data_IF_195031629940
#
_entry.id   IF_195031629940
#
_cell.length_a   1.000
_cell.length_b   1.000
_cell.length_c   1.000
_cell.angle_alpha   90.00
_cell.angle_beta   90.00
_cell.angle_gamma   90.00
#
_symmetry.space_group_name_H-M   'P 1'
#
loop_
_entity.id
_entity.type
_entity.pdbx_description
1 polymer ?
#
# COMPACT_ATOMS: atom_id res chain seq x y z
N UNK A 1 7.62 -5.74 9.80
CA UNK A 1 6.82 -6.30 9.45
C UNK A 1 6.55 -6.78 8.08
N UNK A 2 6.03 -7.81 8.36
CA UNK A 2 6.52 -8.70 7.06
C UNK A 2 4.79 -8.77 6.04
N UNK A 3 3.83 -8.28 6.94
CA UNK A 3 2.52 -9.00 5.50
C UNK A 3 2.72 -8.63 4.32
N UNK A 4 3.20 -7.19 3.74
CA UNK A 4 2.95 -6.58 2.41
C UNK A 4 3.89 -7.88 1.15
N UNK A 5 4.64 -9.04 2.25
CA UNK A 5 5.58 -9.59 1.61
C UNK A 5 4.89 -11.10 0.46
N UNK A 6 3.63 -11.18 1.43
CA UNK A 6 2.90 -12.26 1.33
C UNK A 6 1.54 -11.46 0.22
N UNK A 7 2.17 -10.64 -0.45
CA UNK A 7 1.56 -10.60 -1.85
C UNK A 7 1.71 -11.69 -3.00
N UNK A 8 0.71 -11.84 -3.51
CA UNK A 8 0.55 -13.04 -4.66
C UNK A 8 1.02 -12.35 -6.30
N UNK A 9 1.40 -12.98 -7.07
CA UNK A 9 1.80 -12.24 -8.32
C UNK A 9 2.77 -12.77 -9.08
N UNK A 10 3.06 -12.60 -10.45
CA UNK A 10 4.03 -13.27 -10.50
C UNK A 10 5.57 -11.88 -10.24
N UNK A 11 7.06 -11.96 -10.57
CA UNK A 11 7.74 -11.17 -10.18
C UNK A 11 7.52 -9.91 -11.08
N UNK A 12 7.02 -9.66 -12.69
CA UNK A 12 6.31 -8.51 -13.84
C UNK A 12 5.71 -7.93 -13.09
N UNK A 13 4.41 -8.75 -12.27
CA UNK A 13 3.29 -8.37 -12.09
C UNK A 13 3.41 -7.07 -10.68
N UNK A 14 4.97 -7.00 -10.14
CA UNK A 14 4.58 -6.00 -9.40
C UNK A 14 5.93 -4.52 -9.74
N UNK A 15 6.00 -4.12 -11.47
CA UNK A 15 6.77 -3.51 -11.64
C UNK A 15 6.05 -1.88 -11.10
N UNK A 16 4.78 -2.18 -11.48
CA UNK A 16 4.01 -0.86 -10.45
C UNK A 16 3.62 -0.88 -8.57
N UNK A 17 4.68 -1.57 -8.01
CA UNK A 17 4.23 -1.89 -6.57
C UNK A 17 5.42 -1.91 -5.76
N UNK A 18 5.50 -0.15 -4.77
CA UNK A 18 6.82 0.30 -4.21
C UNK A 18 5.60 0.63 -2.86
N UNK A 19 6.33 -0.01 -1.51
CA UNK A 19 5.43 0.38 -0.44
C UNK A 19 6.93 0.50 0.91
N UNK A 20 6.82 2.37 1.00
CA UNK A 20 7.92 2.58 1.77
C UNK A 20 7.17 2.62 2.84
N UNK A 21 7.19 2.27 3.96
CA UNK A 21 7.21 2.23 5.18
C UNK A 21 8.42 3.18 6.12
N UNK A 22 7.92 3.73 7.37
CA UNK A 22 8.61 4.08 8.66
C UNK A 22 8.27 3.97 9.85
N UNK A 23 8.95 3.30 10.48
CA UNK A 23 8.37 2.68 12.11
C UNK A 23 9.66 3.39 12.61
N UNK A 24 9.19 3.68 13.45
CA UNK A 24 10.48 4.07 15.14
C UNK A 24 10.29 2.90 15.65
N UNK A 25 11.70 2.25 16.34
CA UNK A 25 11.92 1.44 17.08
C UNK A 25 11.48 1.63 18.44
N UNK A 26 10.70 1.03 19.82
CA UNK A 26 10.13 1.30 20.71
C UNK A 26 11.42 1.76 21.65
N UNK A 27 11.78 2.57 22.51
CA UNK A 27 12.54 2.59 23.08
C UNK A 27 13.79 2.72 22.79
N UNK A 28 14.37 3.09 21.69
CA UNK A 28 15.16 3.44 20.53
C UNK A 28 15.09 4.49 19.74
N UNK A 29 14.55 5.11 19.10
CA UNK A 29 14.44 6.13 18.39
C UNK A 29 13.02 6.95 18.14
N UNK A 30 11.84 5.95 19.41
CA UNK A 30 10.52 6.96 19.20
C UNK A 30 10.44 7.76 20.13
N UNK A 31 11.36 8.40 20.35
CA UNK A 31 11.24 10.22 20.84
C UNK A 31 10.98 10.57 19.47
N UNK A 32 9.64 11.74 19.59
CA UNK A 32 9.40 12.91 18.86
C UNK A 32 8.75 12.04 17.62
N UNK A 33 8.43 10.70 17.40
CA UNK A 33 8.10 9.15 16.58
C UNK A 33 6.91 10.65 15.66
N UNK A 34 5.39 11.19 16.16
CA UNK A 34 4.75 11.39 15.40
C UNK A 34 5.31 12.60 14.78
N UNK A 35 5.92 13.59 14.94
CA UNK A 35 6.50 14.22 13.85
C UNK A 35 7.46 14.22 13.13
N UNK A 36 8.64 13.14 13.72
CA UNK A 36 9.09 12.57 12.43
C UNK A 36 8.14 11.73 11.38
N UNK A 37 7.42 10.93 11.48
CA UNK A 37 6.64 10.62 11.01
C UNK A 37 5.37 11.15 10.17
N UNK A 38 5.02 12.45 10.92
CA UNK A 38 4.15 13.36 9.70
C UNK A 38 5.32 14.29 9.26
N UNK A 39 6.78 14.46 9.22
CA UNK A 39 7.32 14.94 8.28
C UNK A 39 7.87 13.88 7.48
N UNK A 40 7.92 12.72 7.52
CA UNK A 40 7.40 11.76 6.69
C UNK A 40 6.61 11.52 5.33
N UNK A 41 5.69 11.66 6.27
CA UNK A 41 4.49 12.11 4.88
C UNK A 41 4.05 13.03 4.08
N UNK A 42 4.40 14.01 5.38
CA UNK A 42 4.89 15.51 4.28
C UNK A 42 5.69 15.67 2.96
N UNK A 43 6.98 14.83 3.07
CA UNK A 43 7.65 14.58 2.27
C UNK A 43 7.40 13.76 0.72
N UNK A 44 6.52 12.58 1.69
CA UNK A 44 5.67 11.71 0.52
C UNK A 44 4.70 12.27 0.20
N UNK A 45 3.83 13.41 0.67
CA UNK A 45 2.50 14.13 -0.26
C UNK A 45 3.44 14.66 -1.29
N UNK A 46 4.75 15.23 -1.63
CA UNK A 46 5.36 16.03 -2.33
C UNK A 46 5.93 15.40 -3.74
N UNK A 47 5.79 13.68 -4.04
CA UNK A 47 6.22 12.91 -4.52
C UNK A 47 4.47 12.04 -5.17
N UNK A 48 3.16 12.68 -4.77
CA UNK A 48 1.88 12.32 -5.33
C UNK A 48 1.84 10.60 -5.25
N UNK A 49 2.01 10.41 -3.96
CA UNK A 49 1.88 8.54 -3.50
C UNK A 49 0.44 8.49 -4.18
N UNK A 50 0.24 6.97 -5.11
CA UNK A 50 -0.83 6.27 -5.11
C UNK A 50 -1.77 5.92 -3.87
N UNK A 51 -1.06 5.83 -2.87
CA UNK A 51 -1.95 5.67 -1.42
C UNK A 51 -0.80 6.04 -0.25
N UNK A 52 -1.50 6.40 0.83
CA UNK A 52 -0.69 7.23 2.06
C UNK A 52 -1.95 6.34 3.36
N UNK A 53 -1.26 6.16 4.53
CA UNK A 53 -1.43 5.42 5.38
C UNK A 53 -0.90 5.38 7.09
N UNK A 54 -1.86 5.82 8.10
CA UNK A 54 -1.45 5.12 9.34
C UNK A 54 -1.54 3.73 9.85
N UNK A 55 -1.30 3.59 10.31
CA UNK A 55 -1.82 2.33 10.88
C UNK A 55 -2.59 2.49 12.15
N UNK A 56 -2.62 3.16 12.63
CA UNK A 56 -3.44 4.05 13.84
C UNK A 56 -4.46 4.65 13.54
N UNK A 57 -4.42 5.39 12.44
CA UNK A 57 -5.71 6.50 12.49
C UNK A 57 -6.32 6.11 10.63
N UNK A 58 -6.27 5.58 10.07
CA UNK A 58 -6.20 5.15 8.75
C UNK A 58 -5.31 5.42 7.63
N UNK A 59 -6.18 4.77 6.89
CA UNK A 59 -5.47 5.19 4.70
C UNK A 59 -6.07 6.56 4.43
N UNK A 60 -5.62 7.01 3.50
CA UNK A 60 -6.63 7.92 2.85
C UNK A 60 -8.31 7.40 2.07
N UNK A 61 -8.13 6.15 1.81
CA UNK A 61 -9.51 5.42 1.64
C UNK A 61 -10.06 4.86 2.79
N UNK A 62 -10.10 5.50 3.96
CA UNK A 62 -10.50 4.74 4.50
C UNK A 62 -11.89 5.49 5.19
N UNK A 63 -12.68 4.39 5.61
CA UNK A 63 -14.74 4.36 5.87
C UNK A 63 -14.48 6.08 6.46
N UNK A 64 -15.76 6.83 6.04
CA UNK A 64 -16.17 7.72 6.54
C UNK A 64 -17.09 7.90 7.49
N UNK A 65 -17.09 8.74 8.77
CA UNK A 65 -18.26 8.60 9.95
C UNK A 65 -19.49 9.11 9.45
N UNK A 66 -19.51 9.42 8.51
CA UNK A 66 -20.88 10.09 7.56
C UNK A 66 -21.40 8.88 6.55
N UNK A 67 -20.51 7.75 6.46
CA UNK A 67 -21.13 7.06 5.52
C UNK A 67 -22.22 6.54 5.93
N UNK A 68 -23.69 6.24 4.73
CA UNK A 68 -24.76 5.96 4.41
C UNK A 68 -24.98 4.87 3.24
N UNK A 69 -25.85 4.33 3.63
CA UNK A 69 -25.99 2.73 2.38
C UNK A 69 -25.64 3.42 1.07
N UNK A 70 -26.16 5.08 0.60
CA UNK A 70 -25.16 5.82 -0.84
C UNK A 70 -23.80 5.31 -1.08
N UNK A 71 -23.67 5.41 -0.36
CA UNK A 71 -21.84 5.02 -0.39
C UNK A 71 -21.28 3.87 -1.41
N UNK A 72 -22.21 2.85 -0.98
CA UNK A 72 -22.03 1.75 -2.36
C UNK A 72 -22.46 2.28 -3.36
N UNK A 73 -22.40 3.10 -3.76
CA UNK A 73 -23.21 3.31 -5.32
C UNK A 73 -22.38 4.78 -6.06
N UNK A 74 -22.50 5.69 -5.03
CA UNK A 74 -21.40 6.95 -5.35
C UNK A 74 -20.78 7.30 -4.17
N UNK A 75 -19.61 7.22 -4.18
CA UNK A 75 -18.48 8.36 -3.52
C UNK A 75 -17.74 8.93 -3.93
N UNK A 76 -17.15 10.00 -3.79
CA UNK A 76 -16.17 11.06 -4.00
C UNK A 76 -14.87 10.36 -3.89
N UNK A 77 -14.07 10.07 -4.46
CA UNK A 77 -12.43 9.49 -4.07
C UNK A 77 -11.23 10.65 -3.93
N UNK A 78 -12.03 11.46 -3.77
CA UNK A 78 -11.43 12.61 -3.56
C UNK A 78 -10.29 12.40 -2.00
N UNK A 79 -8.71 12.24 -2.46
CA UNK A 79 -7.45 12.03 -1.91
C UNK A 79 -7.28 13.42 -1.82
N UNK A 80 -7.56 12.85 0.15
CA UNK A 80 -7.09 14.26 1.01
C UNK A 80 -5.67 13.46 2.21
N UNK A 81 -4.13 14.03 1.54
CA UNK A 81 -3.34 13.64 2.37
C UNK A 81 -3.12 14.12 3.87
N UNK A 82 -3.77 15.83 3.51
CA UNK A 82 -3.32 16.50 5.13
C UNK A 82 -4.54 15.83 5.77
N UNK A 83 -5.54 15.21 5.95
CA UNK A 83 -6.15 14.57 6.78
C UNK A 83 -5.47 12.90 7.30
N UNK A 84 -4.77 12.91 6.47
CA UNK A 84 -3.73 11.61 6.95
C UNK A 84 -2.45 11.99 7.62
N UNK A 85 -2.02 13.19 7.56
CA UNK A 85 -0.81 13.66 8.15
C UNK A 85 -1.34 13.96 9.45
N UNK A 86 -2.36 14.77 9.10
CA UNK A 86 -2.72 15.63 10.55
C UNK A 86 -3.74 14.52 11.69
N UNK A 87 -3.90 13.44 10.75
CA UNK A 87 -4.35 12.13 11.94
C UNK A 87 -3.20 11.64 13.13
N UNK A 88 -1.93 11.43 12.24
CA UNK A 88 -1.22 11.11 13.42
C UNK A 88 -0.97 11.37 14.03
N UNK A 89 -1.47 10.92 15.59
CA UNK A 89 -1.92 11.20 16.99
C UNK A 89 -0.31 10.15 18.00
N UNK A 90 -0.21 9.22 17.63
CA UNK A 90 0.72 8.45 18.28
C UNK A 90 1.64 7.71 17.19
N UNK A 91 2.79 7.13 17.63
CA UNK A 91 3.90 6.37 17.54
C UNK A 91 3.17 5.23 16.93
N UNK A 92 3.35 5.22 15.73
CA UNK A 92 2.76 3.95 14.71
C UNK A 92 3.58 3.30 13.53
N UNK A 93 2.93 2.50 12.71
CA UNK A 93 3.66 2.65 11.68
C UNK A 93 2.72 3.40 10.66
N UNK A 94 3.40 4.31 9.73
CA UNK A 94 3.41 5.31 8.62
C UNK A 94 3.74 4.49 7.27
N UNK A 95 2.91 4.55 5.97
CA UNK A 95 3.23 4.02 4.77
C UNK A 95 2.91 5.17 3.42
N UNK A 96 3.92 5.10 3.03
CA UNK A 96 3.45 5.78 1.25
C UNK A 96 4.20 4.82 0.36
N UNK A 97 2.48 4.83 -0.77
CA UNK A 97 2.58 3.65 -1.89
C UNK A 97 2.65 4.61 -3.00
N UNK A 98 3.56 3.90 -3.86
CA UNK A 98 4.00 4.50 -5.01
C UNK A 98 3.75 3.25 -6.75
N UNK A 99 3.56 3.87 -7.22
CA UNK A 99 3.51 2.85 -8.64
C UNK A 99 4.81 3.15 -10.03
N UNK A 100 5.37 3.48 -9.13
CA UNK A 100 6.84 4.98 -10.15
C UNK A 100 7.83 4.52 -9.59
N UNK A 101 9.00 3.81 -10.36
CA UNK A 101 10.34 3.35 -8.96
C UNK A 101 11.25 5.18 -9.14
N UNK A 102 11.04 5.49 -10.42
CA UNK A 102 11.32 6.94 -10.25
C UNK A 102 11.28 7.87 -9.34
N UNK A 103 10.23 8.23 -9.25
CA UNK A 103 9.28 8.68 -8.08
C UNK A 103 9.75 8.10 -6.64
N UNK A 104 10.13 6.74 -6.43
CA UNK A 104 10.56 6.32 -5.19
C UNK A 104 11.92 6.54 -4.56
N UNK A 105 12.90 6.82 -6.07
CA UNK A 105 14.32 7.14 -5.91
C UNK A 105 14.53 8.38 -5.08
N UNK A 106 13.74 9.20 -6.25
CA UNK A 106 13.40 10.78 -5.87
C UNK A 106 13.44 11.13 -4.04
N UNK A 107 11.68 10.36 -4.43
CA UNK A 107 11.42 10.40 -2.77
C UNK A 107 12.68 9.94 -1.35
N UNK A 108 13.38 8.71 -1.99
CA UNK A 108 14.12 8.11 -1.24
C UNK A 108 15.32 8.95 -0.88
N UNK A 109 15.69 9.77 -1.73
CA UNK A 109 17.09 10.52 -1.88
C UNK A 109 16.50 12.11 -0.72
N UNK A 110 15.12 12.59 -0.48
CA UNK A 110 14.72 13.26 -0.23
C UNK A 110 14.60 13.23 0.93
N UNK A 111 14.12 11.60 1.94
CA UNK A 111 14.14 11.09 3.29
C UNK A 111 15.44 10.99 3.93
N UNK A 112 16.57 10.33 2.71
CA UNK A 112 18.41 10.68 3.61
C UNK A 112 18.46 11.92 3.49
N UNK A 113 18.01 12.81 3.26
CA UNK A 113 18.47 14.29 3.30
C UNK A 113 17.49 14.45 4.44
N UNK A 114 16.70 14.84 4.94
CA UNK A 114 15.84 14.94 6.26
C UNK A 114 16.07 14.14 7.59
N UNK A 115 17.14 13.00 7.03
CA UNK A 115 17.68 12.54 8.40
C UNK A 115 16.66 12.01 9.76
N UNK A 116 15.73 11.44 9.35
CA UNK A 116 14.23 11.58 10.26
C UNK A 116 15.04 10.74 11.08
N UNK A 117 15.82 9.61 11.68
CA UNK A 117 16.21 8.67 12.25
C UNK A 117 15.26 7.65 12.76
N UNK A 118 14.26 7.42 11.61
CA UNK A 118 13.53 6.08 11.66
C UNK A 118 13.52 5.07 10.80
N UNK A 119 13.14 3.73 11.27
CA UNK A 119 12.99 2.52 10.21
C UNK A 119 12.76 2.56 9.07
N UNK A 120 13.31 2.85 7.61
CA UNK A 120 12.53 2.91 6.48
C UNK A 120 12.94 1.36 5.48
N UNK A 121 11.80 0.87 5.72
CA UNK A 121 11.33 -0.74 5.17
C UNK A 121 10.84 -0.12 3.36
N UNK A 122 11.40 -1.09 2.75
CA UNK A 122 11.16 -0.88 1.01
C UNK A 122 10.36 -2.47 0.65
N UNK A 123 8.87 -2.46 0.64
CA UNK A 123 8.14 -3.41 0.04
C UNK A 123 7.94 -3.21 -1.35
N UNK A 124 9.39 -4.22 -2.26
CA UNK A 124 8.70 -4.05 -3.67
C UNK A 124 9.01 -5.82 -4.17
N UNK A 125 9.60 -5.84 -4.98
CA UNK A 125 9.93 -6.82 -6.18
C UNK A 125 11.97 -6.48 -5.60
N UNK A 126 12.62 -7.57 -5.45
CA UNK A 126 13.70 -7.60 -4.72
C UNK A 126 14.78 -6.91 -5.57
N UNK A 127 14.71 -7.19 -6.79
CA UNK A 127 15.38 -6.37 -7.68
C UNK A 127 15.23 -5.33 -7.91
N UNK A 128 14.13 -4.71 -7.99
CA UNK A 128 13.43 -3.30 -8.34
C UNK A 128 13.39 -2.25 -6.68
N UNK A 129 13.39 -3.40 -5.47
CA UNK A 129 13.84 -2.52 -4.57
C UNK A 129 15.68 -2.16 -3.81
N UNK A 130 16.29 -3.36 -4.41
CA UNK A 130 17.38 -2.83 -4.84
C UNK A 130 18.10 -2.05 -5.60
N UNK A 131 17.34 -1.69 -6.80
CA UNK A 131 17.33 -0.63 -7.78
C UNK A 131 17.34 0.62 -7.45
N UNK A 132 15.94 0.90 -6.88
CA UNK A 132 16.13 1.67 -5.83
C UNK A 132 16.61 2.30 -5.05
N UNK A 133 16.92 1.63 -4.15
CA UNK A 133 18.14 1.95 -2.79
C UNK A 133 19.06 2.34 -3.81
N UNK A 134 20.29 1.49 -4.71
CA UNK A 134 21.34 2.12 -5.55
C UNK A 134 21.28 3.46 -6.07
N UNK A 135 20.33 3.59 -6.84
CA UNK A 135 19.97 4.87 -7.54
C UNK A 135 19.90 5.88 -6.78
N UNK A 136 19.46 5.72 -5.28
CA UNK A 136 19.20 6.57 -4.36
C UNK A 136 20.50 7.11 -3.64
N UNK A 137 21.60 6.19 -3.99
CA UNK A 137 23.03 5.80 -3.22
C UNK A 137 23.20 5.57 -1.75
N UNK A 138 22.38 4.36 -1.76
CA UNK A 138 21.97 3.26 -0.79
C UNK A 138 22.31 2.43 -0.66
N UNK A 139 23.11 1.43 0.32
CA UNK A 139 23.05 0.02 0.01
C UNK A 139 22.50 -0.43 1.32
N UNK A 140 21.74 -1.21 0.49
CA UNK A 140 20.54 -2.15 1.85
C UNK A 140 21.35 -3.08 2.99
N UNK A 141 20.80 -2.89 4.45
CA UNK A 141 21.71 -3.66 5.01
C UNK A 141 20.81 -5.27 5.21
N UNK A 142 19.80 -5.18 5.14
CA UNK A 142 19.13 -6.29 5.28
C UNK A 142 18.17 -6.61 4.11
N UNK A 143 17.51 -8.24 4.04
CA UNK A 143 16.61 -8.52 3.20
C UNK A 143 15.42 -9.64 3.99
N UNK A 144 14.19 -8.99 3.63
CA UNK A 144 13.85 -9.91 4.01
C UNK A 144 12.61 -10.73 3.06
N UNK A 145 12.50 -12.16 2.48
CA UNK A 145 11.54 -12.74 1.78
C UNK A 145 10.53 -13.80 2.37
N UNK A 146 9.71 -13.25 1.27
CA UNK A 146 8.49 -14.56 1.63
C UNK A 146 8.92 -15.65 0.31
N UNK A 147 9.06 -16.93 1.26
CA UNK A 147 9.45 -18.23 0.50
C UNK A 147 8.03 -18.39 -0.37
N UNK A 148 6.72 -17.80 0.11
CA UNK A 148 5.43 -18.23 -1.04
C UNK A 148 4.36 -19.09 -0.18
N UNK A 149 3.34 -19.18 -0.69
CA UNK A 149 2.68 -20.62 -0.05
C UNK A 149 3.00 -21.75 -0.22
N UNK A 150 2.39 -22.83 0.96
CA UNK A 150 2.81 -24.07 0.94
C UNK A 150 1.29 -24.52 1.29
N UNK A 151 1.65 -26.04 0.71
CA UNK A 151 0.37 -26.89 1.22
C UNK A 151 -0.21 -27.20 0.15
N UNK A 152 -1.82 -27.49 0.84
CA UNK A 152 -2.83 -27.52 -0.30
C UNK A 152 -3.09 -26.17 -0.83
N UNK A 153 -2.75 -25.53 -1.72
CA UNK A 153 -2.95 -24.40 -2.45
C UNK A 153 -4.03 -24.49 -3.52
N UNK A 154 -4.12 -25.91 -3.78
CA UNK A 154 -5.41 -26.05 -4.88
C UNK A 154 -6.47 -25.69 -3.80
N UNK A 155 -7.02 -25.69 -2.66
CA UNK A 155 -7.83 -25.00 -1.83
C UNK A 155 -7.73 -23.51 -1.51
N UNK A 156 -6.73 -22.92 -2.14
CA UNK A 156 -6.43 -21.52 -2.19
C UNK A 156 -7.96 -20.70 -2.64
N UNK A 157 -8.05 -19.40 -3.03
CA UNK A 157 -8.90 -18.85 -4.20
C UNK A 157 -8.07 -19.05 -5.57
N UNK A 158 -8.79 -18.62 -6.64
CA UNK A 158 -8.19 -18.48 -7.69
C UNK A 158 -6.72 -17.51 -8.13
N UNK A 159 -5.95 -17.72 -9.29
CA UNK A 159 -5.14 -16.38 -8.94
C UNK A 159 -5.58 -14.77 -9.23
N UNK A 160 -6.49 -14.85 -9.47
CA UNK A 160 -6.74 -12.98 -9.82
C UNK A 160 -7.43 -12.75 -8.93
N UNK A 161 -8.14 -13.20 -7.83
CA UNK A 161 -8.96 -13.27 -6.42
C UNK A 161 -7.52 -13.07 -5.52
N UNK A 162 -6.21 -13.89 -5.86
CA UNK A 162 -5.27 -14.02 -4.83
C UNK A 162 -4.20 -12.28 -5.08
N UNK A 163 -4.15 -12.25 -5.95
CA UNK A 163 -3.57 -11.13 -6.31
C UNK A 163 -4.20 -10.05 -6.20
N UNK A 164 -5.25 -9.66 -5.57
CA UNK A 164 -5.86 -8.67 -5.32
C UNK A 164 -6.27 -9.03 -3.66
N UNK A 165 -6.36 -9.45 -2.97
CA UNK A 165 -6.91 -10.35 -1.74
C UNK A 165 -5.92 -10.13 -0.77
N UNK A 166 -4.72 -10.80 -1.43
CA UNK A 166 -3.34 -10.42 -0.65
C UNK A 166 -2.59 -9.23 -0.85
N UNK A 167 -3.00 -8.13 -1.45
CA UNK A 167 -2.93 -6.83 -1.27
C UNK A 167 -2.78 -5.86 0.11
N UNK A 168 -3.34 -5.74 0.59
CA UNK A 168 -3.02 -5.38 1.67
C UNK A 168 -2.26 -6.46 2.94
N UNK A 169 -2.23 -7.00 2.76
CA UNK A 169 -1.18 -8.24 3.57
C UNK A 169 -1.33 -8.93 4.77
N UNK A 170 -2.49 -8.18 5.50
CA UNK A 170 -3.34 -8.22 6.70
C UNK A 170 -4.15 -9.41 6.51
N UNK A 171 -4.65 -9.79 5.32
CA UNK A 171 -6.22 -10.68 4.85
C UNK A 171 -6.82 -10.29 5.32
N UNK A 172 -7.11 -9.00 5.87
CA UNK A 172 -8.81 -7.70 5.17
C UNK A 172 -9.56 -7.95 4.49
N UNK A 173 -9.07 -8.26 3.17
CA UNK A 173 -10.07 -8.42 2.10
C UNK A 173 -10.31 -10.15 1.81
N UNK A 174 -11.83 -10.36 1.84
CA UNK A 174 -12.53 -11.35 2.22
C UNK A 174 -12.70 -12.10 0.34
N UNK A 175 -11.91 -13.38 -0.05
CA UNK A 175 -11.61 -13.75 -1.36
C UNK A 175 -13.09 -13.77 -1.79
N UNK A 176 -14.27 -14.10 -1.31
CA UNK A 176 -15.49 -14.22 -1.88
C UNK A 176 -15.71 -12.56 -2.21
N UNK A 177 -15.34 -11.14 -1.27
CA UNK A 177 -15.87 -9.94 -1.92
C UNK A 177 -15.15 -9.54 -2.95
N UNK A 178 -14.09 -9.98 -3.13
CA UNK A 178 -12.75 -9.77 -4.28
C UNK A 178 -13.50 -10.82 -5.25
N UNK A 179 -13.91 -11.72 -5.14
CA UNK A 179 -14.53 -12.16 -6.73
C UNK A 179 -15.42 -11.71 -7.33
N UNK A 180 -16.86 -11.24 -6.32
CA UNK A 180 -17.82 -10.51 -6.66
C UNK A 180 -17.41 -9.58 -7.29
N UNK A 181 -16.39 -8.92 -7.02
CA UNK A 181 -16.22 -7.32 -7.63
C UNK A 181 -15.56 -7.41 -8.67
N UNK A 182 -14.35 -8.68 -9.16
CA UNK A 182 -14.18 -8.99 -10.31
C UNK A 182 -15.35 -9.04 -11.22
N UNK A 183 -16.36 -10.36 -10.80
CA UNK A 183 -18.00 -10.36 -11.45
C UNK A 183 -18.05 -8.72 -12.13
N UNK A 184 -18.45 -8.03 -11.13
CA UNK A 184 -19.51 -6.64 -11.38
C UNK A 184 -18.32 -5.80 -12.55
N UNK A 185 -17.10 -5.95 -12.01
CA UNK A 185 -16.29 -5.37 -13.24
C UNK A 185 -16.57 -5.83 -14.88
N UNK A 186 -16.83 -7.35 -15.01
CA UNK A 186 -16.71 -8.48 -16.15
C UNK A 186 -17.92 -7.90 -16.78
N UNK A 187 -18.97 -7.84 -15.99
CA UNK A 187 -20.43 -7.18 -16.49
C UNK A 187 -20.62 -5.62 -16.38
N UNK A 188 -19.56 -4.84 -16.28
CA UNK A 188 -20.06 -3.28 -16.48
C UNK A 188 -20.47 -2.95 -15.50
N UNK A 189 -20.88 -3.71 -14.33
CA UNK A 189 -21.82 -2.94 -13.11
C UNK A 189 -20.64 -1.59 -12.33
N UNK A 190 -19.51 -2.01 -12.73
CA UNK A 190 -18.40 -1.12 -11.93
C UNK A 190 -17.19 -0.79 -13.16
N UNK A 191 -16.44 0.01 -12.75
CA UNK A 191 -15.13 0.32 -13.36
C UNK A 191 -14.60 -0.31 -12.57
N UNK A 192 -13.14 -0.55 -12.53
CA UNK A 192 -12.18 -0.62 -12.03
C UNK A 192 -11.38 0.29 -10.96
N UNK A 193 -11.93 1.54 -11.41
CA UNK A 193 -11.25 2.26 -10.80
C UNK A 193 -12.30 2.22 -9.36
N UNK A 194 -13.57 1.97 -9.62
CA UNK A 194 -14.58 2.15 -8.44
C UNK A 194 -14.29 1.16 -7.65
N UNK A 195 -14.09 -0.18 -8.09
CA UNK A 195 -13.19 -1.40 -7.42
C UNK A 195 -12.38 -1.28 -6.79
N UNK A 196 -11.39 -1.07 -7.04
CA UNK A 196 -10.14 -1.00 -6.59
C UNK A 196 -10.18 0.12 -5.63
N UNK A 197 -10.48 1.25 -5.33
CA UNK A 197 -11.35 2.37 -4.53
C UNK A 197 -12.10 1.38 -3.22
N UNK A 198 -12.88 0.60 -4.11
CA UNK A 198 -13.92 -0.11 -2.99
C UNK A 198 -12.88 -0.92 -2.07
N UNK A 199 -11.82 -2.02 -2.36
CA UNK A 199 -11.14 -2.87 -1.78
C UNK A 199 -10.41 -1.76 -1.46
N UNK A 200 -9.69 -1.08 -1.44
CA UNK A 200 -8.65 0.31 -0.79
C UNK A 200 -9.31 0.42 0.51
N UNK A 201 -10.43 0.77 1.06
CA UNK A 201 -11.43 1.08 1.83
C UNK A 201 -10.92 -0.05 3.38
N UNK A 202 -11.05 -1.25 2.66
CA UNK A 202 -10.71 -2.53 3.85
C UNK A 202 -9.14 -2.59 4.39
N UNK A 203 -8.27 -1.96 3.52
CA UNK A 203 -6.69 -1.99 3.84
C UNK A 203 -6.53 -0.93 4.95
N UNK A 204 -6.76 -0.53 6.30
CA UNK A 204 -7.05 0.35 7.37
C UNK A 204 -5.76 1.20 7.01
N UNK A 205 -4.44 0.07 7.19
CA UNK A 205 -3.00 0.59 7.43
C UNK A 205 -2.70 1.04 5.37
N UNK A 206 -3.35 1.78 4.50
CA UNK A 206 -3.13 2.12 3.76
C UNK A 206 -1.88 2.04 2.72
N UNK A 207 -2.02 0.32 2.59
CA UNK A 207 -0.47 0.32 2.38
C UNK A 207 -1.03 -1.18 0.63
N UNK A 208 -2.47 -1.09 0.65
CA UNK A 208 -3.22 -1.37 -0.90
C UNK A 208 -2.72 -0.51 -1.83
N UNK A 209 -2.65 -0.89 -3.30
CA UNK A 209 -1.93 -0.46 -4.02
C UNK A 209 -3.21 0.20 -5.09
N UNK A 210 -3.62 0.85 -5.48
CA UNK A 210 -5.11 0.69 -5.98
C UNK A 210 -4.77 1.12 -7.35
N UNK A 211 -3.30 1.58 -8.28
CA UNK A 211 -3.20 1.53 -9.39
C UNK A 211 -2.76 -0.03 -10.19
N UNK A 212 -1.99 -1.02 -9.56
CA UNK A 212 -1.94 -2.34 -9.53
C UNK A 212 -3.20 -2.58 -8.98
N UNK A 213 -3.97 -2.59 -8.15
CA UNK A 213 -5.95 -2.87 -8.46
C UNK A 213 -6.28 -2.76 -9.54
N UNK A 214 -6.28 -1.46 -9.96
CA UNK A 214 -7.24 -1.28 -11.25
C UNK A 214 -6.77 -2.38 -12.39
N UNK A 215 -5.03 -2.13 -12.84
CA UNK A 215 -4.71 -2.93 -13.29
C UNK A 215 -5.29 -4.73 -13.56
N UNK A 216 -4.91 -4.65 -12.93
CA UNK A 216 -5.53 -6.21 -12.24
C UNK A 216 -6.83 -6.08 -12.76
N UNK A 217 -7.81 -5.78 -12.22
CA UNK A 217 -9.39 -5.68 -12.96
C UNK A 217 -9.82 -5.30 -13.67
N UNK A 218 -8.56 -4.74 -15.00
CA UNK A 218 -8.67 -4.17 -16.54
C UNK A 218 -8.13 -5.76 -17.09
N UNK A 219 -7.16 -6.73 -16.50
CA UNK A 219 -6.88 -8.22 -16.79
C UNK A 219 -7.83 -8.89 -17.07
N UNK A 220 -8.63 -9.03 -15.65
CA UNK A 220 -9.47 -9.77 -15.59
C UNK A 220 -11.12 -9.30 -16.70
N UNK A 221 -10.97 -8.30 -17.05
CA UNK A 221 -12.13 -8.45 -18.30
C UNK A 221 -11.94 -9.00 -19.49
N UNK A 222 -10.91 -9.34 -19.95
CA UNK A 222 -10.56 -10.16 -20.93
C UNK A 222 -10.31 -11.48 -20.48
#
# INVERSE_FOLDING_TARGET
MTNTLHRYGSAESFSDDYIVFAIPARGINDSNAVEKQRRFLEIARKYQPVNMGDASHGAIFRPSKELNPTVHWRRQVATDFDTVVGGVSNPSTVAAVFDNADTVVAFIKELKEADLGLSINISAALDKAQDCARRAGLERHSVEYSLGFFGQTDRMADRQTLELATMCGHGMLSSTFVRKLIEWVKQGRRSPEEASATLARFCTCGVFNPTRACRLFEEAKK
#
